data_IF_822538719966
#
_entry.id   IF_822538719966
#
_cell.length_a   1.000
_cell.length_b   1.000
_cell.length_c   1.000
_cell.angle_alpha   90.00
_cell.angle_beta   90.00
_cell.angle_gamma   90.00
#
_symmetry.space_group_name_H-M   'P 1'
#
loop_
_entity.id
_entity.type
_entity.pdbx_description
1 polymer ?
#
# COMPACT_ATOMS: atom_id res chain seq x y z
N UNK A 1 -64.52 11.64 -42.29
CA UNK A 1 -62.94 11.43 -42.01
C UNK A 1 -63.01 12.25 -40.82
N UNK A 2 -62.53 11.92 -39.81
CA UNK A 2 -62.30 12.89 -38.44
C UNK A 2 -61.15 12.73 -38.26
N UNK A 3 -60.55 13.65 -38.21
CA UNK A 3 -59.15 14.03 -37.70
C UNK A 3 -59.43 14.14 -36.25
N UNK A 4 -58.92 12.99 -35.71
CA UNK A 4 -58.50 13.20 -34.25
C UNK A 4 -57.39 14.03 -34.12
N UNK A 5 -57.95 14.98 -33.19
CA UNK A 5 -56.47 15.99 -32.83
C UNK A 5 -55.61 15.51 -31.86
N UNK A 6 -54.64 15.52 -32.12
CA UNK A 6 -53.16 14.81 -31.41
C UNK A 6 -53.20 15.19 -30.49
N UNK A 7 -53.51 15.14 -29.03
CA UNK A 7 -53.63 15.47 -27.66
C UNK A 7 -51.78 15.64 -27.11
N UNK A 8 -51.32 16.54 -27.08
CA UNK A 8 -50.00 16.46 -26.58
C UNK A 8 -50.30 15.98 -25.10
N UNK A 9 -50.00 14.74 -25.10
CA UNK A 9 -49.57 14.49 -23.64
C UNK A 9 -48.42 14.48 -22.86
N UNK A 10 -47.28 14.49 -23.16
CA UNK A 10 -46.46 15.40 -22.83
C UNK A 10 -46.60 16.89 -22.16
N UNK A 11 -45.29 16.96 -21.09
CA UNK A 11 -45.02 17.81 -20.49
C UNK A 11 -44.39 19.23 -21.02
N UNK A 12 -44.84 20.35 -20.71
CA UNK A 12 -44.41 21.37 -21.22
C UNK A 12 -42.77 21.69 -21.11
N UNK A 13 -42.14 22.49 -21.99
CA UNK A 13 -40.77 22.69 -21.64
C UNK A 13 -40.57 23.46 -20.51
N UNK A 14 -41.22 24.35 -19.94
CA UNK A 14 -41.43 25.15 -18.89
C UNK A 14 -42.01 23.77 -17.23
N UNK A 15 -42.48 22.96 -17.65
CA UNK A 15 -43.08 22.13 -16.61
C UNK A 15 -41.65 21.25 -17.08
N UNK A 16 -40.71 20.41 -17.56
CA UNK A 16 -40.20 19.73 -17.96
C UNK A 16 -38.50 20.18 -17.27
N UNK A 17 -38.24 21.56 -17.61
CA UNK A 17 -37.64 22.33 -16.56
C UNK A 17 -37.36 22.33 -14.83
N UNK A 18 -38.34 22.66 -14.60
CA UNK A 18 -38.84 22.76 -13.64
C UNK A 18 -38.67 21.57 -13.03
N UNK A 19 -39.31 20.59 -13.56
CA UNK A 19 -39.16 18.75 -13.28
C UNK A 19 -37.33 18.48 -12.77
N UNK A 20 -36.26 19.29 -13.59
CA UNK A 20 -35.28 18.64 -13.21
C UNK A 20 -34.80 19.39 -12.21
N UNK A 21 -35.04 20.43 -12.22
CA UNK A 21 -34.79 21.44 -11.01
C UNK A 21 -34.96 21.15 -9.84
N UNK A 22 -36.53 20.62 -9.79
CA UNK A 22 -37.07 20.06 -8.22
C UNK A 22 -36.27 18.54 -8.39
N UNK A 23 -36.21 17.82 -9.21
CA UNK A 23 -35.18 16.72 -9.11
C UNK A 23 -33.46 16.34 -8.45
N UNK A 24 -33.53 18.00 -8.93
CA UNK A 24 -31.69 17.91 -8.90
C UNK A 24 -31.66 18.65 -7.25
N UNK A 25 -32.88 19.05 -7.06
CA UNK A 25 -32.65 19.97 -5.60
C UNK A 25 -32.76 18.54 -4.51
N UNK A 26 -33.98 17.57 -5.19
CA UNK A 26 -33.94 15.92 -4.34
C UNK A 26 -32.67 15.93 -3.76
N UNK A 27 -32.37 15.61 -5.08
CA UNK A 27 -30.67 14.49 -4.87
C UNK A 27 -29.56 15.31 -4.43
N UNK A 28 -29.65 16.63 -4.26
CA UNK A 28 -28.78 17.16 -3.78
C UNK A 28 -29.17 16.90 -2.03
N UNK A 29 -30.21 17.55 -1.82
CA UNK A 29 -30.34 17.15 -0.05
C UNK A 29 -30.41 15.85 0.23
N UNK A 30 -30.71 14.93 -0.72
CA UNK A 30 -30.78 13.81 -0.03
C UNK A 30 -28.99 13.03 0.12
N UNK A 31 -28.29 13.67 -0.91
CA UNK A 31 -26.80 13.39 -1.11
C UNK A 31 -26.17 14.04 0.49
N UNK A 32 -26.71 15.20 0.52
CA UNK A 32 -26.48 15.95 1.72
C UNK A 32 -26.90 15.59 3.21
N UNK A 33 -27.89 15.02 3.26
CA UNK A 33 -28.60 14.02 4.21
C UNK A 33 -27.70 12.83 4.73
N UNK A 34 -27.21 12.46 3.54
CA UNK A 34 -26.78 10.88 3.40
C UNK A 34 -25.08 11.44 4.05
N UNK A 35 -24.48 12.13 3.35
CA UNK A 35 -22.93 12.32 4.00
C UNK A 35 -22.85 13.19 5.31
N UNK A 36 -23.89 13.78 5.84
CA UNK A 36 -24.48 14.43 6.80
C UNK A 36 -23.92 12.57 8.28
N UNK A 37 -25.22 11.91 8.27
CA UNK A 37 -25.34 10.81 8.14
C UNK A 37 -24.09 9.85 8.57
N UNK A 38 -23.08 10.01 7.03
CA UNK A 38 -22.16 9.26 6.93
C UNK A 38 -20.85 9.88 8.40
N UNK A 39 -20.77 11.42 8.37
CA UNK A 39 -19.84 12.24 8.81
C UNK A 39 -19.85 12.28 10.72
N UNK A 40 -21.44 11.86 11.16
CA UNK A 40 -21.99 11.50 12.33
C UNK A 40 -21.29 9.93 13.01
N UNK A 41 -21.81 8.68 11.61
CA UNK A 41 -20.95 7.89 12.34
C UNK A 41 -19.74 7.48 11.93
N UNK A 42 -19.17 8.50 11.32
CA UNK A 42 -17.53 8.42 11.16
C UNK A 42 -16.84 9.15 12.68
N UNK A 43 -17.51 10.22 13.23
CA UNK A 43 -17.44 10.60 14.79
C UNK A 43 -17.20 9.46 15.74
N UNK A 44 -18.76 8.83 15.47
CA UNK A 44 -19.06 7.96 16.49
C UNK A 44 -18.28 6.75 16.52
N UNK A 45 -18.21 6.23 15.64
CA UNK A 45 -17.25 5.36 15.32
C UNK A 45 -15.36 5.39 15.79
N UNK A 46 -14.79 7.25 15.49
CA UNK A 46 -14.23 7.76 16.00
C UNK A 46 -13.23 7.51 17.67
N UNK A 47 -15.17 7.80 17.93
CA UNK A 47 -14.76 8.43 19.60
C UNK A 47 -14.47 6.72 20.65
N UNK A 48 -15.46 5.76 19.73
CA UNK A 48 -15.29 4.41 20.24
C UNK A 48 -14.08 3.83 20.23
N UNK A 49 -13.31 3.77 18.97
CA UNK A 49 -12.43 3.04 18.68
C UNK A 49 -11.00 3.88 19.28
N UNK A 50 -11.32 5.54 19.56
CA UNK A 50 -9.64 5.94 20.18
C UNK A 50 -10.19 5.19 21.59
N UNK A 51 -11.30 5.20 22.22
CA UNK A 51 -11.36 4.80 23.91
C UNK A 51 -10.81 3.63 24.03
N UNK A 52 -11.33 2.42 23.24
CA UNK A 52 -10.88 1.05 23.31
C UNK A 52 -9.24 1.49 23.38
N UNK A 53 -8.40 2.32 22.69
CA UNK A 53 -6.79 1.94 22.39
C UNK A 53 -6.46 3.10 23.33
N UNK A 54 -7.32 3.73 24.31
CA UNK A 54 -6.75 5.02 25.24
C UNK A 54 -7.01 3.98 26.50
N UNK A 55 -7.72 3.60 26.76
CA UNK A 55 -8.31 2.47 28.33
C UNK A 55 -7.07 2.24 29.03
N UNK A 56 -6.66 1.66 30.47
CA UNK A 56 -5.67 1.43 31.09
C UNK A 56 -5.06 0.20 30.12
N UNK A 57 -5.64 -0.55 29.71
CA UNK A 57 -4.76 -1.63 28.97
C UNK A 57 -5.10 -1.40 27.55
N UNK A 58 -5.24 -0.48 26.57
CA UNK A 58 -5.90 -0.09 25.26
C UNK A 58 -3.74 -0.32 24.82
N UNK A 59 -3.80 -0.25 23.42
CA UNK A 59 -2.77 -0.43 22.91
C UNK A 59 -1.65 1.25 22.54
N UNK A 60 -2.30 2.29 22.82
CA UNK A 60 -2.12 3.65 22.79
C UNK A 60 -1.66 4.02 24.15
N UNK A 61 -1.94 3.47 25.24
CA UNK A 61 -2.23 4.09 26.46
C UNK A 61 0.26 4.08 26.98
N UNK A 62 0.71 3.18 26.71
CA UNK A 62 2.13 3.72 26.54
C UNK A 62 2.74 4.99 25.84
N UNK A 63 2.10 5.42 24.87
CA UNK A 63 2.34 6.25 23.80
C UNK A 63 1.73 7.89 23.99
N UNK A 64 1.56 7.87 25.31
CA UNK A 64 1.09 9.46 25.93
C UNK A 64 1.30 9.48 27.76
N UNK A 65 1.05 10.56 28.06
CA UNK A 65 1.46 10.46 29.12
C UNK A 65 -0.19 10.21 30.27
N UNK A 66 -0.50 10.02 31.75
CA UNK A 66 -1.52 10.02 32.10
C UNK A 66 -2.43 11.04 32.43
N UNK A 67 -1.76 11.72 32.45
CA UNK A 67 -2.34 13.32 32.78
C UNK A 67 -3.39 13.97 31.53
N UNK A 68 -2.70 13.40 30.22
CA UNK A 68 -3.11 13.81 28.64
C UNK A 68 -3.72 12.49 28.45
N UNK A 69 -3.63 11.36 28.84
CA UNK A 69 -5.11 10.17 28.64
C UNK A 69 -6.04 10.52 28.96
N UNK A 70 -5.91 10.79 30.61
CA UNK A 70 -7.05 11.28 31.13
C UNK A 70 -7.47 12.36 30.58
N UNK A 71 -7.25 13.41 29.85
CA UNK A 71 -7.94 14.70 29.37
C UNK A 71 -8.44 14.21 28.02
N UNK A 72 -7.66 13.25 27.50
CA UNK A 72 -8.29 12.90 26.09
C UNK A 72 -9.58 12.24 26.25
N UNK A 73 -9.74 11.45 27.30
CA UNK A 73 -10.83 10.53 27.65
C UNK A 73 -11.91 11.09 28.23
N UNK A 74 -11.91 12.03 28.77
CA UNK A 74 -12.79 13.26 28.95
C UNK A 74 -13.38 13.97 27.58
N UNK A 75 -12.29 14.14 27.02
CA UNK A 75 -12.90 14.52 25.23
C UNK A 75 -13.45 13.83 24.91
N UNK A 76 -13.22 12.82 24.75
CA UNK A 76 -14.28 11.47 24.46
C UNK A 76 -15.72 11.62 24.81
N UNK A 77 -15.29 11.16 26.17
CA UNK A 77 -17.23 11.39 26.87
C UNK A 77 -17.59 12.72 26.71
N UNK A 78 -17.26 13.75 26.38
CA UNK A 78 -18.37 15.03 25.93
C UNK A 78 -18.48 15.09 24.10
N UNK A 79 -17.84 14.11 23.94
CA UNK A 79 -17.55 14.17 22.44
C UNK A 79 -19.13 13.16 22.12
N UNK A 80 -19.24 11.44 23.05
CA UNK A 80 -20.19 11.07 23.23
C UNK A 80 -21.42 11.68 23.90
N UNK A 81 -20.95 11.94 24.97
CA UNK A 81 -22.49 12.40 25.33
C UNK A 81 -23.57 13.76 24.14
N UNK A 82 -22.66 14.44 23.84
CA UNK A 82 -22.95 15.89 22.55
C UNK A 82 -23.71 14.68 21.79
N UNK A 83 -22.94 13.40 20.66
CA UNK A 83 -23.58 12.84 19.89
C UNK A 83 -25.43 12.27 20.50
N UNK A 84 -25.54 11.99 21.29
CA UNK A 84 -26.55 11.72 21.26
C UNK A 84 -27.52 13.32 22.00
N UNK A 85 -27.23 14.07 21.74
CA UNK A 85 -27.93 15.06 22.26
C UNK A 85 -28.92 16.25 21.01
N UNK A 86 -29.93 16.81 21.48
CA UNK A 86 -30.90 17.66 20.35
C UNK A 86 -30.01 18.37 19.69
N UNK A 87 -28.67 19.03 20.15
CA UNK A 87 -27.57 19.87 19.51
C UNK A 87 -27.29 19.15 18.43
N UNK A 88 -27.14 17.83 18.44
CA UNK A 88 -26.03 17.25 17.79
C UNK A 88 -27.22 16.78 16.12
N UNK A 89 -28.32 16.29 16.71
CA UNK A 89 -29.75 16.62 15.88
C UNK A 89 -29.79 17.12 14.94
N UNK A 90 -29.73 18.59 15.32
CA UNK A 90 -29.86 19.89 14.32
C UNK A 90 -28.25 20.22 13.79
N UNK A 91 -27.55 19.50 14.17
CA UNK A 91 -26.19 20.07 13.44
C UNK A 91 -25.54 20.06 12.31
N UNK A 92 -24.93 20.58 11.95
CA UNK A 92 -24.21 20.61 10.27
C UNK A 92 -23.63 20.05 10.15
N UNK A 93 -23.04 18.91 9.16
CA UNK A 93 -22.34 18.12 8.79
C UNK A 93 -20.60 18.48 8.76
N UNK A 94 -20.12 20.13 8.65
CA UNK A 94 -19.34 20.73 9.42
C UNK A 94 -18.87 20.38 10.77
N UNK A 95 -19.94 20.37 11.48
CA UNK A 95 -20.09 20.15 12.77
C UNK A 95 -19.62 19.06 13.50
N UNK A 96 -19.68 17.96 12.72
CA UNK A 96 -19.40 16.31 12.95
C UNK A 96 -17.94 16.30 12.14
N UNK A 97 -17.21 17.08 11.76
CA UNK A 97 -16.00 17.24 11.00
C UNK A 97 -15.26 18.07 12.17
N UNK A 98 -15.70 18.56 12.22
CA UNK A 98 -14.85 19.86 13.53
C UNK A 98 -14.28 19.23 14.45
N UNK A 99 -15.36 18.57 15.10
CA UNK A 99 -15.27 17.50 16.56
C UNK A 99 -14.42 16.88 16.45
N UNK A 100 -14.26 15.41 15.28
CA UNK A 100 -13.65 14.42 15.10
C UNK A 100 -12.16 15.03 14.62
N UNK A 101 -11.88 16.15 13.75
CA UNK A 101 -10.70 16.45 13.67
C UNK A 101 -10.29 17.31 14.94
N UNK A 102 -10.64 17.97 16.04
CA UNK A 102 -10.05 18.03 17.22
C UNK A 102 -9.28 17.15 18.32
N UNK A 103 -10.52 16.19 18.09
CA UNK A 103 -9.99 14.77 18.83
C UNK A 103 -8.68 14.18 17.83
N UNK A 104 -8.66 14.16 16.92
CA UNK A 104 -7.78 13.61 15.81
C UNK A 104 -6.21 14.33 15.89
N UNK A 105 -6.53 15.96 16.07
CA UNK A 105 -5.43 16.60 16.34
C UNK A 105 -4.90 16.34 17.69
N UNK A 106 -5.30 15.52 18.75
CA UNK A 106 -4.73 15.08 19.70
C UNK A 106 -4.74 13.66 19.74
N UNK A 107 -5.11 12.86 19.12
CA UNK A 107 -4.80 11.56 19.21
C UNK A 107 -3.66 10.99 18.10
N UNK A 108 -3.87 11.59 17.66
CA UNK A 108 -2.71 11.63 15.96
C UNK A 108 -1.52 11.31 16.01
N UNK A 109 -0.81 12.15 16.97
CA UNK A 109 0.33 11.92 17.58
C UNK A 109 1.01 10.68 18.37
N UNK A 110 -0.13 10.36 19.21
CA UNK A 110 -0.02 9.24 19.96
C UNK A 110 -0.45 8.04 19.03
N UNK A 111 -0.84 8.08 18.16
CA UNK A 111 -1.05 6.77 17.06
C UNK A 111 0.09 6.78 15.92
N UNK A 112 1.02 7.89 15.72
CA UNK A 112 2.19 8.58 14.98
C UNK A 112 2.67 7.42 15.96
N UNK A 113 3.58 7.61 17.30
CA UNK A 113 4.55 7.40 18.05
C UNK A 113 4.62 5.53 18.07
N UNK A 114 3.27 5.39 18.40
CA UNK A 114 2.75 3.97 18.20
C UNK A 114 3.08 3.20 17.06
N UNK A 115 2.54 3.69 15.53
CA UNK A 115 2.77 2.99 14.21
C UNK A 115 4.41 3.07 14.08
N UNK A 116 5.04 4.14 14.36
CA UNK A 116 6.52 4.21 14.34
C UNK A 116 7.08 3.46 14.98
N UNK A 117 6.56 3.08 16.42
CA UNK A 117 6.98 1.83 17.47
C UNK A 117 7.28 -0.13 17.07
N UNK A 118 5.51 0.00 16.43
CA UNK A 118 5.49 -1.18 15.70
C UNK A 118 5.71 -1.30 14.50
N UNK A 119 6.42 -0.29 13.53
CA UNK A 119 7.35 -0.48 12.09
C UNK A 119 8.72 -0.60 12.57
N UNK A 120 9.20 0.17 13.28
CA UNK A 120 10.64 0.26 13.24
C UNK A 120 11.52 -0.80 13.72
N UNK A 121 10.83 -2.79 14.31
CA UNK A 121 11.78 -3.43 13.98
C UNK A 121 11.96 -3.98 12.32
N UNK A 122 11.14 -3.86 11.48
CA UNK A 122 10.87 -4.18 10.15
C UNK A 122 11.65 -3.57 9.60
N UNK A 123 12.06 -1.77 9.59
CA UNK A 123 12.75 -1.62 9.04
C UNK A 123 14.55 -1.37 9.06
N UNK A 124 14.44 -1.85 10.62
CA UNK A 124 15.67 -2.06 11.19
C UNK A 124 16.53 -3.31 11.13
N UNK A 125 15.58 -4.57 10.51
CA UNK A 125 16.20 -5.62 10.16
C UNK A 125 16.10 -5.62 8.20
N UNK A 126 15.29 -5.16 7.19
CA UNK A 126 15.66 -4.48 6.57
C UNK A 126 16.89 -4.19 5.92
N UNK A 127 17.47 -2.80 6.99
CA UNK A 127 18.70 -2.40 6.98
C UNK A 127 19.64 -3.58 7.17
N UNK A 128 19.64 -4.05 8.27
CA UNK A 128 20.60 -5.93 8.16
C UNK A 128 20.71 -6.47 6.94
N UNK A 129 19.44 -6.70 6.76
CA UNK A 129 19.59 -7.40 5.37
C UNK A 129 20.54 -7.02 4.07
N UNK A 130 20.39 -5.80 4.26
CA UNK A 130 20.79 -4.90 2.82
C UNK A 130 22.44 -4.97 3.27
N UNK A 131 22.45 -4.44 4.60
CA UNK A 131 24.37 -4.74 5.21
C UNK A 131 24.68 -5.96 4.69
N UNK A 132 24.27 -7.40 5.15
CA UNK A 132 24.16 -8.58 5.25
C UNK A 132 24.99 -8.83 4.01
N UNK A 133 23.81 -8.35 2.70
CA UNK A 133 23.71 -8.93 1.24
C UNK A 133 25.00 -8.50 0.62
N UNK A 134 25.34 -6.88 0.83
CA UNK A 134 26.60 -6.46 0.53
C UNK A 134 27.50 -6.72 0.90
N UNK A 135 27.61 -7.09 2.14
CA UNK A 135 29.04 -7.99 2.95
C UNK A 135 29.24 -9.07 2.15
N UNK A 136 28.74 -9.78 1.26
CA UNK A 136 28.99 -11.31 0.65
C UNK A 136 29.58 -10.85 -0.29
N UNK A 137 29.67 -9.53 -1.00
CA UNK A 137 30.38 -8.72 -2.32
C UNK A 137 31.85 -8.51 -1.39
N UNK A 138 32.31 -8.63 -0.86
CA UNK A 138 33.96 -8.90 -0.17
C UNK A 138 34.17 -10.27 0.41
N UNK A 139 33.52 -11.11 0.68
CA UNK A 139 33.66 -12.60 0.86
C UNK A 139 34.76 -13.23 0.25
N UNK A 140 36.27 -13.58 0.36
CA UNK A 140 36.83 -14.22 -0.18
C UNK A 140 36.55 -15.06 -1.38
N UNK A 141 36.90 -15.58 -2.59
CA UNK A 141 36.52 -17.08 -3.06
C UNK A 141 34.86 -17.11 -3.84
N UNK A 142 34.42 -15.83 -3.89
CA UNK A 142 33.03 -15.38 -4.55
C UNK A 142 33.29 -14.90 -5.72
N UNK A 143 33.35 -16.59 -6.71
CA UNK A 143 33.65 -16.67 -8.40
C UNK A 143 32.72 -14.71 -9.04
N UNK A 144 31.72 -14.43 -8.53
CA UNK A 144 30.82 -13.32 -8.72
C UNK A 144 31.60 -11.96 -8.30
N UNK A 145 32.69 -12.14 -7.22
CA UNK A 145 33.49 -10.46 -6.83
C UNK A 145 34.62 -10.88 -6.85
N UNK A 146 35.05 -11.66 -7.86
CA UNK A 146 36.78 -11.69 -7.21
C UNK A 146 37.26 -10.77 -8.79
N UNK A 147 36.98 -10.00 -9.55
CA UNK A 147 37.70 -9.26 -10.39
C UNK A 147 37.03 -7.91 -9.87
N UNK A 148 36.25 -7.48 -8.68
CA UNK A 148 36.26 -6.06 -8.06
C UNK A 148 37.67 -5.71 -7.65
N UNK A 149 37.93 -5.11 -7.55
CA UNK A 149 39.67 -4.28 -6.80
C UNK A 149 39.53 -4.47 -4.78
N UNK A 150 40.70 -3.93 -4.57
CA UNK A 150 40.40 -4.16 -2.81
C UNK A 150 39.92 -2.00 -3.14
N UNK A 151 39.80 -1.24 -3.70
CA UNK A 151 39.20 0.04 -3.56
C UNK A 151 37.81 -0.53 -3.85
N UNK A 152 37.51 -0.98 -4.65
CA UNK A 152 36.01 -1.79 -4.41
C UNK A 152 35.43 -2.06 -3.20
N UNK A 153 36.41 -2.74 -2.85
CA UNK A 153 35.61 -4.15 -1.61
C UNK A 153 35.61 -3.35 -0.31
N UNK A 154 37.02 -2.13 -0.22
CA UNK A 154 37.19 -1.37 0.95
C UNK A 154 35.65 -0.29 0.74
N UNK A 155 35.02 0.26 -0.31
CA UNK A 155 34.22 1.29 -0.17
C UNK A 155 33.08 0.62 0.03
N UNK A 156 32.36 -0.99 -0.25
CA UNK A 156 31.89 -1.48 0.46
C UNK A 156 31.63 -1.87 1.63
N UNK A 157 33.17 -2.16 1.92
CA UNK A 157 33.04 -2.18 3.74
C UNK A 157 32.67 -1.33 4.63
N UNK A 158 33.24 -0.16 4.42
CA UNK A 158 33.11 0.99 5.17
C UNK A 158 31.62 1.87 4.83
N UNK A 159 30.82 1.27 3.95
CA UNK A 159 29.62 1.68 3.62
C UNK A 159 28.93 0.68 4.84
N UNK A 160 28.70 -0.80 4.88
CA UNK A 160 28.55 -1.82 5.46
C UNK A 160 28.92 -1.91 7.08
N UNK A 161 30.15 -0.85 7.12
CA UNK A 161 30.09 -0.69 8.86
C UNK A 161 29.67 0.20 9.11
N UNK A 162 30.11 1.68 8.35
CA UNK A 162 29.62 3.03 9.04
C UNK A 162 27.74 3.00 8.85
N UNK A 163 27.01 2.03 8.28
CA UNK A 163 25.93 1.60 8.54
C UNK A 163 25.50 1.25 9.45
N UNK A 164 26.01 -0.04 9.88
CA UNK A 164 26.06 -0.86 11.06
C UNK A 164 26.18 -0.29 12.39
N UNK A 165 27.04 0.91 12.43
CA UNK A 165 27.55 1.18 13.40
C UNK A 165 26.76 2.62 13.72
N UNK A 166 26.05 3.63 13.11
CA UNK A 166 25.13 4.51 12.88
C UNK A 166 23.59 3.63 13.36
N UNK A 167 23.45 2.32 12.83
CA UNK A 167 21.62 1.87 13.29
C UNK A 167 21.83 1.28 14.82
N UNK A 168 23.56 0.77 15.50
CA UNK A 168 23.86 0.32 16.92
C UNK A 168 23.66 1.68 17.56
N UNK A 169 23.81 2.79 16.97
CA UNK A 169 24.25 3.80 17.74
C UNK A 169 22.79 4.50 18.21
N UNK A 170 22.19 4.90 16.80
CA UNK A 170 20.44 5.48 16.57
C UNK A 170 19.98 4.50 17.64
N UNK A 171 19.82 3.20 17.27
CA UNK A 171 18.63 2.04 18.05
C UNK A 171 19.07 2.46 19.24
N UNK A 172 20.52 2.27 20.38
CA UNK A 172 20.27 2.33 21.62
C UNK A 172 19.89 4.14 22.38
N UNK A 173 20.38 4.92 21.31
CA UNK A 173 19.64 5.73 21.67
C UNK A 173 18.00 6.25 21.49
N UNK A 174 17.48 5.74 20.65
CA UNK A 174 15.85 5.32 20.72
C UNK A 174 14.98 4.56 21.67
N UNK A 175 16.04 3.44 22.68
CA UNK A 175 15.56 2.51 23.01
C UNK A 175 15.69 3.12 24.21
N UNK A 176 16.56 4.00 25.06
CA UNK A 176 16.85 4.64 25.91
C UNK A 176 15.38 5.70 25.93
N UNK A 177 15.18 6.48 25.12
CA UNK A 177 13.46 7.61 24.96
C UNK A 177 12.57 6.61 25.05
N UNK A 178 11.66 6.95 26.13
CA UNK A 178 10.19 6.97 26.63
C UNK A 178 9.49 7.04 25.21
N UNK A 179 8.47 5.93 25.88
CA UNK A 179 7.36 5.42 23.97
C UNK A 179 6.31 6.87 24.20
N UNK A 180 5.81 7.22 24.86
CA UNK A 180 4.97 8.44 25.35
C UNK A 180 6.32 10.00 24.51
N UNK A 181 7.12 9.84 23.97
CA UNK A 181 8.14 11.28 23.27
C UNK A 181 8.18 10.70 21.85
N UNK A 182 8.11 11.80 21.18
CA UNK A 182 8.68 11.33 19.41
C UNK A 182 9.80 10.64 18.92
N UNK A 183 9.87 10.23 18.59
CA UNK A 183 10.87 8.77 18.49
C UNK A 183 11.72 10.01 17.35
N UNK A 184 13.28 9.70 17.98
CA UNK A 184 14.32 10.11 16.88
C UNK A 184 14.50 9.13 15.82
N UNK A 185 14.35 7.83 15.80
CA UNK A 185 14.78 6.79 15.08
C UNK A 185 13.88 6.85 14.21
N UNK A 186 13.37 7.02 13.06
CA UNK A 186 12.02 6.90 12.39
C UNK A 186 12.48 5.98 11.66
N UNK A 187 11.24 5.23 10.82
CA UNK A 187 10.71 4.33 9.95
C UNK A 187 11.89 4.93 8.61
N UNK A 188 10.99 5.92 8.38
CA UNK A 188 11.81 7.28 7.11
C UNK A 188 13.58 7.59 7.01
N UNK A 189 14.14 7.83 8.55
CA UNK A 189 15.18 7.76 8.20
C UNK A 189 16.28 6.13 8.43
N UNK A 190 15.46 5.37 8.85
CA UNK A 190 16.45 3.48 8.38
C UNK A 190 16.27 3.36 6.80
N UNK A 191 14.70 3.85 6.34
CA UNK A 191 15.16 3.95 4.96
C UNK A 191 16.03 4.84 3.75
N UNK A 192 15.83 5.98 4.56
CA UNK A 192 17.09 6.55 3.98
C UNK A 192 18.48 5.82 4.10
N UNK A 193 18.78 5.57 5.06
CA UNK A 193 20.18 4.48 5.20
C UNK A 193 20.18 3.65 4.52
N UNK A 194 18.91 3.13 4.40
CA UNK A 194 19.11 1.92 3.44
C UNK A 194 19.35 2.16 2.18
N UNK A 195 18.73 3.25 1.81
CA UNK A 195 18.75 3.85 0.20
C UNK A 195 20.22 4.15 -0.01
N UNK A 196 20.94 4.68 1.12
CA UNK A 196 22.34 5.38 1.18
C UNK A 196 23.29 4.06 0.75
N UNK A 197 23.41 3.39 1.51
CA UNK A 197 23.76 1.81 1.35
C UNK A 197 24.10 1.03 -0.01
N UNK A 198 22.59 1.28 -0.39
CA UNK A 198 21.99 0.55 -1.63
C UNK A 198 22.83 1.56 -2.96
N UNK A 199 23.07 2.45 -2.85
CA UNK A 199 23.47 3.58 -3.74
C UNK A 199 24.72 3.43 -3.74
N UNK A 200 25.42 3.23 -2.74
CA UNK A 200 27.07 3.15 -2.95
C UNK A 200 27.26 1.29 -3.06
N UNK A 201 26.96 0.41 -2.37
CA UNK A 201 27.33 -0.83 -2.58
C UNK A 201 27.09 -1.43 -3.85
N UNK A 202 25.54 -1.14 -4.70
CA UNK A 202 25.10 -1.48 -5.74
C UNK A 202 25.42 -1.25 -6.76
N UNK A 203 26.20 -0.34 -7.42
CA UNK A 203 27.41 -0.16 -8.67
C UNK A 203 28.49 -0.93 -8.98
N UNK A 204 28.55 -0.92 -7.47
CA UNK A 204 30.13 -2.30 -7.24
C UNK A 204 29.77 -3.38 -7.07
N UNK A 205 28.04 -3.71 -6.94
CA UNK A 205 28.40 -5.34 -6.80
C UNK A 205 27.66 -5.95 -7.80
N UNK A 206 27.28 -4.59 -9.25
CA UNK A 206 27.10 -5.01 -10.07
C UNK A 206 27.88 -4.58 -11.43
N UNK A 207 28.85 -4.20 -11.15
CA UNK A 207 30.16 -4.18 -11.79
C UNK A 207 30.01 -5.49 -13.37
N UNK A 208 30.38 -5.37 -13.96
CA UNK A 208 30.32 -6.27 -15.15
C UNK A 208 32.24 -7.12 -15.25
N UNK A 209 32.40 -8.21 -14.87
CA UNK A 209 33.11 -9.03 -15.45
C UNK A 209 34.32 -8.17 -16.44
N UNK A 210 35.57 -8.20 -16.31
CA UNK A 210 36.38 -7.78 -17.72
C UNK A 210 35.61 -9.38 -18.47
N UNK A 211 35.94 -9.02 -20.03
CA UNK A 211 35.37 -9.83 -21.02
C UNK A 211 36.70 -10.31 -21.48
N UNK A 212 37.12 -11.37 -21.30
CA UNK A 212 38.30 -11.77 -21.68
C UNK A 212 38.10 -11.89 -23.32
N UNK A 213 38.97 -11.29 -23.95
CA UNK A 213 39.25 -11.77 -25.57
C UNK A 213 40.09 -12.50 -25.50
N UNK A 214 39.17 -13.89 -26.87
CA UNK A 214 40.54 -14.68 -26.79
C UNK A 214 41.94 -14.21 -27.73
N UNK A 215 42.71 -14.68 -27.27
CA UNK A 215 44.23 -14.19 -27.95
C UNK A 215 43.76 -13.92 -29.66
N UNK A 216 44.32 -12.83 -29.92
CA UNK A 216 44.47 -12.64 -31.30
C UNK A 216 45.12 -13.37 -31.83
N UNK A 217 45.30 -14.67 -32.49
CA UNK A 217 46.34 -15.34 -33.66
C UNK A 217 46.98 -14.38 -34.53
N UNK A 218 48.25 -14.05 -34.40
CA UNK A 218 49.25 -13.09 -35.19
C UNK A 218 49.67 -13.84 -36.39
N UNK A 219 48.96 -12.89 -37.03
CA UNK A 219 49.36 -13.32 -38.80
C UNK A 219 50.84 -13.59 -38.89
N UNK A 220 51.51 -13.67 -39.59
CA UNK A 220 52.50 -14.25 -40.37
C UNK A 220 52.56 -13.58 -42.01
N UNK A 221 53.25 -12.68 -42.24
CA UNK A 221 53.13 -12.34 -43.76
C UNK A 221 53.53 -13.16 -44.45
N UNK A 222 52.66 -12.73 -46.29
CA UNK A 222 53.01 -13.32 -47.66
C UNK A 222 54.02 -14.07 -47.55
N UNK A 223 53.48 -14.60 -48.93
CA UNK A 223 54.67 -14.22 -49.88
C UNK A 223 53.52 -14.18 -51.56
N UNK A 224 53.72 -13.76 -52.73
CA UNK A 224 52.77 -13.19 -53.51
C UNK A 224 53.72 -13.06 -55.11
N UNK A 225 52.31 -14.66 -55.90
CA UNK A 225 52.14 -14.41 -57.41
C UNK A 225 50.91 -15.11 -57.82
N UNK A 226 49.83 -14.84 -58.33
CA UNK A 226 49.74 -13.85 -59.37
C UNK A 226 50.40 -15.51 -60.90
N UNK A 227 49.36 -15.50 -61.87
CA UNK A 227 48.04 -14.90 -62.49
C UNK A 227 47.49 -15.77 -63.75
N UNK A 228 46.41 -15.62 -64.78
CA UNK A 228 45.10 -15.51 -64.62
C UNK A 228 44.30 -16.25 -64.73
N UNK A 229 43.16 -16.36 -65.58
CA UNK A 229 41.98 -15.02 -65.85
C UNK A 229 40.19 -15.45 -65.31
N UNK A 230 39.69 -14.45 -64.97
CA UNK A 230 39.22 -13.39 -66.07
C UNK A 230 38.18 -14.48 -66.68
N UNK A 231 36.95 -13.53 -66.55
CA UNK A 231 36.05 -12.46 -66.04
C UNK A 231 34.70 -12.45 -66.15
N UNK A 232 34.00 -11.21 -65.61
CA UNK A 232 32.60 -10.27 -65.69
C UNK A 232 31.58 -10.96 -66.57
N UNK A 233 30.54 -10.87 -65.76
CA UNK A 233 28.88 -10.43 -66.18
C UNK A 233 27.89 -10.39 -65.11
N UNK A 234 26.55 -10.02 -65.65
CA UNK A 234 25.73 -9.56 -64.43
C UNK A 234 24.14 -9.91 -64.97
N UNK A 235 23.38 -9.85 -63.91
CA UNK A 235 21.74 -10.00 -64.19
C UNK A 235 20.65 -11.03 -64.56
N UNK A 236 20.02 -11.41 -63.92
CA UNK A 236 18.66 -11.81 -64.04
C UNK A 236 18.21 -12.83 -64.96
N UNK A 237 17.62 -13.42 -64.86
CA UNK A 237 16.00 -13.10 -64.36
C UNK A 237 15.06 -14.29 -63.70
N UNK A 238 13.80 -13.93 -63.07
CA UNK A 238 12.10 -14.85 -62.90
C UNK A 238 12.68 -15.79 -61.71
N UNK A 239 11.42 -15.49 -60.63
CA UNK A 239 10.15 -15.28 -60.03
C UNK A 239 9.01 -16.50 -60.75
N UNK A 240 8.55 -16.62 -59.32
CA UNK A 240 7.13 -17.34 -59.29
C UNK A 240 6.84 -17.35 -58.06
N UNK A 241 5.27 -16.67 -57.93
CA UNK A 241 4.55 -16.42 -56.04
C UNK A 241 3.28 -18.36 -56.25
N UNK A 242 2.26 -18.15 -55.68
CA UNK A 242 1.44 -16.97 -54.80
C UNK A 242 2.16 -17.55 -52.88
N UNK A 243 1.54 -17.30 -52.16
CA UNK A 243 0.32 -16.61 -51.90
C UNK A 243 -0.06 -15.86 -50.48
N UNK A 244 -1.00 -15.27 -49.92
CA UNK A 244 -2.02 -15.05 -49.47
C UNK A 244 -2.37 -16.62 -48.72
N UNK A 245 -3.31 -16.22 -47.32
CA UNK A 245 -4.29 -15.52 -46.69
C UNK A 245 -4.82 -15.59 -45.24
N UNK A 246 -5.10 -14.66 -44.30
CA UNK A 246 -5.89 -14.58 -43.25
C UNK A 246 -6.08 -15.67 -42.21
N UNK A 247 -6.14 -15.63 -41.07
CA UNK A 247 -7.62 -14.14 -40.25
C UNK A 247 -7.14 -13.95 -38.89
N UNK A 248 -8.14 -13.09 -38.28
CA UNK A 248 -7.62 -12.15 -37.29
C UNK A 248 -8.36 -12.92 -36.19
N UNK A 249 -8.35 -11.96 -35.06
CA UNK A 249 -9.56 -12.17 -33.77
C UNK A 249 -9.58 -13.29 -32.40
N UNK A 250 -9.39 -13.04 -31.49
CA UNK A 250 -9.63 -13.65 -29.75
C UNK A 250 -9.95 -13.01 -28.94
N UNK A 251 -10.76 -12.16 -28.46
CA UNK A 251 -11.13 -11.47 -27.36
C UNK A 251 -11.75 -12.67 -26.23
N UNK A 252 -11.53 -12.63 -24.80
CA UNK A 252 -11.66 -13.11 -23.92
C UNK A 252 -12.94 -12.43 -22.88
N UNK A 253 -14.57 -12.49 -23.35
CA UNK A 253 -15.12 -12.12 -22.92
C UNK A 253 -15.44 -13.26 -21.65
N UNK A 254 -15.82 -12.63 -20.12
CA UNK A 254 -16.39 -13.37 -19.14
C UNK A 254 -17.83 -13.94 -19.22
N UNK A 255 -17.85 -14.97 -19.08
CA UNK A 255 -19.80 -15.32 -18.77
C UNK A 255 -19.62 -15.81 -17.43
N UNK A 256 -20.86 -15.26 -16.37
CA UNK A 256 -21.71 -16.09 -15.57
C UNK A 256 -22.26 -17.50 -15.70
N UNK A 257 -21.83 -18.22 -14.56
CA UNK A 257 -22.55 -19.44 -14.36
C UNK A 257 -23.41 -19.11 -12.98
N UNK A 258 -24.46 -18.68 -12.79
CA UNK A 258 -25.77 -19.26 -11.59
C UNK A 258 -25.52 -20.82 -11.18
N UNK A 259 -25.75 -21.05 -9.88
CA UNK A 259 -25.97 -22.23 -9.15
C UNK A 259 -26.29 -22.04 -7.73
N UNK A 260 -27.71 -22.20 -7.19
CA UNK A 260 -27.77 -22.32 -6.22
C UNK A 260 -28.48 -23.54 -5.64
N UNK A 261 -27.57 -23.89 -4.76
CA UNK A 261 -28.26 -24.94 -3.93
C UNK A 261 -28.70 -25.13 -2.31
N UNK A 262 -30.08 -24.67 -2.31
CA UNK A 262 -31.21 -25.04 -1.81
C UNK A 262 -30.64 -25.28 -0.14
N UNK A 263 -31.55 -24.50 1.00
CA UNK A 263 -31.81 -24.89 2.18
C UNK A 263 -32.42 -26.21 2.80
N UNK A 264 -31.90 -26.68 3.54
CA UNK A 264 -32.59 -27.52 3.91
C UNK A 264 -31.55 -28.14 6.03
N UNK A 265 -32.27 -27.40 6.78
CA UNK A 265 -32.61 -27.91 8.47
C UNK A 265 -33.51 -27.13 9.52
N UNK A 266 -34.84 -28.14 9.47
CA UNK A 266 -35.46 -27.23 10.60
C UNK A 266 -36.10 -28.83 11.46
N UNK A 267 -35.10 -29.39 12.31
CA UNK A 267 -36.10 -30.36 13.44
C UNK A 267 -35.77 -30.20 14.87
N UNK A 268 -36.14 -29.00 15.31
CA UNK A 268 -36.09 -29.37 16.49
C UNK A 268 -36.62 -30.95 17.45
N UNK A 269 -35.51 -31.13 18.59
CA UNK A 269 -35.90 -32.31 19.35
C UNK A 269 -36.44 -31.94 20.83
N UNK A 270 -37.38 -31.85 21.12
CA UNK A 270 -37.04 -32.51 22.57
C UNK A 270 -37.65 -33.32 23.44
N UNK A 271 -36.67 -33.42 24.29
CA UNK A 271 -36.75 -34.78 25.49
C UNK A 271 -36.24 -33.58 26.69
N UNK A 272 -36.90 -33.65 27.63
CA UNK A 272 -36.83 -33.25 28.68
C UNK A 272 -37.45 -34.48 30.11
N UNK A 273 -36.91 -34.80 30.78
CA UNK A 273 -36.78 -36.14 31.85
C UNK A 273 -36.15 -35.26 33.21
N UNK A 274 -36.55 -34.91 34.07
CA UNK A 274 -36.53 -35.05 35.41
C UNK A 274 -36.97 -36.09 36.33
N UNK A 275 -35.84 -36.60 37.17
CA UNK A 275 -36.74 -36.89 38.27
C UNK A 275 -35.14 -36.57 39.72
N UNK A 276 -35.81 -35.26 40.13
CA UNK A 276 -35.70 -34.63 41.90
C UNK A 276 -34.17 -34.97 42.43
N UNK A 277 -34.80 -34.67 44.00
CA UNK A 277 -33.34 -33.84 44.71
C UNK A 277 -32.78 -34.88 45.75
N UNK A 278 -31.55 -35.36 45.91
CA UNK A 278 -31.70 -35.49 47.25
C UNK A 278 -30.40 -34.36 48.31
N UNK A 279 -31.30 -34.30 49.55
CA UNK A 279 -29.78 -33.25 50.73
C UNK A 279 -29.80 -34.88 51.41
N UNK A 280 -28.64 -34.55 51.71
CA UNK A 280 -28.06 -34.71 52.87
C UNK A 280 -26.69 -34.60 53.74
N UNK A 281 -26.29 -33.87 54.68
CA UNK A 281 -24.78 -34.28 55.45
C UNK A 281 -23.60 -33.53 54.47
#
# INVERSE_FOLDING_TARGET
VVKRGLMNIGLTEASLTKAFEDEAQMKAADTYQRERADSLNALESYVYDSREKLDEYGKLKEFVTDDVRVQILEDLEVAEGWIYSEEAEEAAKSTFVEKKDALFAKIGPIQARYLESENRPVYIDRLKETILKYKEVIVPGVAKYEHLTEEDKSTVLKSCEGAMLWLTKESAEQDAMPKNVDPKLTTRMLEAKDQEVVSVCKPISEKPKPKVEPPKEAEKPKDDASKPAGGDSEAKDGDAKPAEAADESGDVEMKDADTDPKAADDAHVENGEEPNPTKSE
#
